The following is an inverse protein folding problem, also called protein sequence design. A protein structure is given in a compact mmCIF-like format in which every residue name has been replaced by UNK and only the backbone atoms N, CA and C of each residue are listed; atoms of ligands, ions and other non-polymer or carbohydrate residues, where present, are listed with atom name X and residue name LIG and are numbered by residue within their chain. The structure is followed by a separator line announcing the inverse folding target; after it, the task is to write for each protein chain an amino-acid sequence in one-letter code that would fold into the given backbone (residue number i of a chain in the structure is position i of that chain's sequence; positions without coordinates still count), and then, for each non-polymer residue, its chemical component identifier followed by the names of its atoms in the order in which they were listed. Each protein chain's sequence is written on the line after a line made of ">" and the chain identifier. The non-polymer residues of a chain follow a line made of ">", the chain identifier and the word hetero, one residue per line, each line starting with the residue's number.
data_IF_786538557601
#
_entry.id   IF_786538557601
#
_cell.length_a   1.000
_cell.length_b   1.000
_cell.length_c   1.000
_cell.angle_alpha   90.00
_cell.angle_beta   90.00
_cell.angle_gamma   90.00
#
_symmetry.space_group_name_H-M   'P 1'
#
loop_
_entity.id
_entity.type
_entity.pdbx_description
1 polymer ?
#
# COMPACT_ATOMS: atom_id res chain seq x y z
N UNK A 1 -42.35 48.79 -29.10
CA UNK A 1 -43.58 47.47 -28.78
C UNK A 1 -43.15 46.26 -29.08
N UNK A 2 -43.37 45.14 -28.49
CA UNK A 2 -43.30 43.73 -28.40
C UNK A 2 -42.55 42.80 -29.20
N UNK A 3 -41.73 42.14 -28.22
CA UNK A 3 -41.36 40.98 -28.11
C UNK A 3 -41.52 39.99 -29.04
N UNK A 4 -40.70 38.98 -28.65
CA UNK A 4 -40.62 37.86 -29.96
C UNK A 4 -39.23 36.81 -29.00
N UNK A 5 -39.89 35.77 -28.18
CA UNK A 5 -39.06 34.91 -27.36
C UNK A 5 -38.60 33.92 -27.95
N UNK A 6 -37.59 33.40 -27.50
CA UNK A 6 -37.15 31.82 -27.59
C UNK A 6 -37.60 30.60 -28.75
N UNK A 7 -36.63 29.99 -29.76
CA UNK A 7 -36.17 28.72 -29.48
C UNK A 7 -35.39 28.35 -29.98
N UNK A 8 -33.92 28.36 -29.55
CA UNK A 8 -32.66 27.34 -29.87
C UNK A 8 -32.45 25.87 -29.61
N UNK A 9 -33.64 25.28 -30.62
CA UNK A 9 -33.49 24.29 -30.88
C UNK A 9 -32.11 23.38 -30.79
N UNK A 10 -31.83 22.73 -29.64
CA UNK A 10 -30.79 21.78 -29.11
C UNK A 10 -30.70 20.82 -30.24
N UNK A 11 -29.68 20.43 -31.28
CA UNK A 11 -29.62 19.65 -32.01
C UNK A 11 -28.88 18.73 -30.99
N UNK A 12 -29.38 17.86 -30.88
CA UNK A 12 -29.05 16.63 -30.29
C UNK A 12 -28.43 15.57 -31.39
N UNK A 13 -27.43 15.80 -31.80
CA UNK A 13 -26.63 14.89 -32.97
C UNK A 13 -26.13 13.86 -32.09
N UNK A 14 -27.34 12.77 -31.85
CA UNK A 14 -27.12 11.48 -31.90
C UNK A 14 -25.90 11.19 -33.14
N UNK A 15 -24.48 10.93 -32.78
CA UNK A 15 -23.62 10.46 -33.42
C UNK A 15 -23.78 9.09 -33.39
N UNK A 16 -24.70 7.99 -33.75
CA UNK A 16 -24.83 6.34 -33.40
C UNK A 16 -23.81 6.26 -34.51
N UNK A 17 -22.43 5.25 -33.59
CA UNK A 17 -21.86 4.09 -34.10
C UNK A 17 -21.51 4.35 -35.48
N UNK A 18 -19.82 5.15 -35.53
CA UNK A 18 -18.62 4.94 -36.32
C UNK A 18 -17.43 3.90 -36.07
N UNK A 19 -17.74 2.54 -36.07
CA UNK A 19 -16.12 1.77 -36.25
C UNK A 19 -15.16 2.52 -36.03
N UNK A 20 -14.57 2.31 -34.88
CA UNK A 20 -12.96 3.15 -34.99
C UNK A 20 -12.22 2.39 -33.74
N UNK A 21 -11.10 1.51 -34.45
CA UNK A 21 -10.52 0.76 -33.66
C UNK A 21 -9.66 1.60 -32.67
N UNK A 22 -9.59 3.12 -32.91
CA UNK A 22 -8.44 4.30 -32.06
C UNK A 22 -8.93 4.61 -31.04
N UNK A 23 -9.92 4.26 -30.46
CA UNK A 23 -10.60 4.83 -28.95
C UNK A 23 -10.10 3.27 -27.69
N UNK A 24 -9.78 2.29 -28.42
CA UNK A 24 -9.10 0.88 -27.60
C UNK A 24 -7.66 1.38 -27.00
N UNK A 25 -7.11 1.96 -27.84
CA UNK A 25 -5.70 1.82 -27.51
C UNK A 25 -5.14 3.25 -26.63
N UNK A 26 -5.88 4.59 -26.90
CA UNK A 26 -6.31 5.51 -25.64
C UNK A 26 -6.21 5.59 -24.31
N UNK A 27 -7.61 3.94 -24.15
CA UNK A 27 -8.04 3.90 -23.00
C UNK A 27 -7.35 2.58 -22.30
N UNK A 28 -6.31 1.66 -23.23
CA UNK A 28 -5.31 0.71 -23.13
C UNK A 28 -4.34 1.59 -22.23
N UNK A 29 -3.52 2.45 -22.74
CA UNK A 29 -2.98 3.03 -22.45
C UNK A 29 -2.92 4.03 -21.42
N UNK A 30 -3.90 4.63 -21.01
CA UNK A 30 -4.49 5.71 -20.18
C UNK A 30 -4.68 4.47 -18.80
N UNK A 31 -4.34 3.34 -19.06
CA UNK A 31 -5.07 2.21 -17.87
C UNK A 31 -3.60 1.70 -17.30
N UNK A 32 -3.15 1.49 -18.53
CA UNK A 32 -1.10 1.44 -18.21
C UNK A 32 -0.61 2.88 -17.17
N UNK A 33 -0.59 3.64 -17.73
CA UNK A 33 -0.55 5.14 -17.22
C UNK A 33 -0.64 5.02 -15.91
N UNK A 34 -1.85 4.87 -15.43
CA UNK A 34 -2.52 4.60 -13.75
C UNK A 34 -1.93 3.52 -13.34
N UNK A 35 -1.85 2.20 -13.85
CA UNK A 35 -1.39 0.91 -13.33
C UNK A 35 -0.02 1.26 -12.55
N UNK A 36 1.18 2.13 -13.76
CA UNK A 36 1.95 1.99 -13.17
C UNK A 36 2.58 3.22 -12.78
N UNK A 37 1.72 4.10 -11.78
CA UNK A 37 2.20 5.41 -11.34
C UNK A 37 2.37 4.57 -9.90
N UNK A 38 3.70 5.00 -9.49
CA UNK A 38 3.76 4.67 -7.86
C UNK A 38 3.59 5.72 -6.88
N UNK A 39 3.24 5.88 -5.51
CA UNK A 39 2.51 6.40 -4.98
C UNK A 39 3.49 5.62 -3.40
N UNK A 40 5.11 6.41 -2.98
CA UNK A 40 5.52 6.03 -2.00
C UNK A 40 5.83 7.07 -0.69
N UNK A 41 5.01 7.95 -1.07
CA UNK A 41 4.37 9.01 -0.09
C UNK A 41 3.80 7.86 1.70
N UNK A 42 4.46 7.45 2.14
CA UNK A 42 4.68 6.05 3.30
C UNK A 42 4.45 7.47 4.25
N UNK A 43 3.44 8.00 4.96
CA UNK A 43 3.81 9.40 6.44
C UNK A 43 4.36 8.44 7.35
N UNK A 44 5.21 9.44 7.74
CA UNK A 44 5.93 8.83 9.08
C UNK A 44 4.89 8.90 10.73
N UNK A 45 5.11 8.01 11.15
CA UNK A 45 4.13 7.96 12.53
C UNK A 45 3.60 9.29 12.55
N UNK A 46 2.61 10.22 13.44
CA UNK A 46 2.22 11.21 13.88
C UNK A 46 2.74 11.44 15.36
N UNK A 47 3.07 10.08 15.87
CA UNK A 47 3.20 10.30 17.22
C UNK A 47 4.62 9.21 17.06
N UNK A 48 5.31 8.60 18.20
CA UNK A 48 6.37 7.75 18.03
C UNK A 48 5.92 7.21 19.27
N UNK A 49 5.93 5.78 19.59
CA UNK A 49 5.64 4.73 20.34
C UNK A 49 6.63 5.66 21.90
N UNK A 50 5.77 5.36 23.13
CA UNK A 50 6.21 5.82 24.03
C UNK A 50 6.82 4.72 25.31
N UNK A 51 5.96 3.68 24.77
CA UNK A 51 5.93 2.50 25.63
C UNK A 51 5.77 1.44 24.71
N UNK A 52 5.50 0.13 25.63
CA UNK A 52 5.76 -1.29 24.73
C UNK A 52 4.52 -1.39 24.55
N UNK A 53 3.30 -0.87 24.92
CA UNK A 53 2.00 -1.09 24.20
C UNK A 53 1.42 -0.13 22.99
N UNK A 54 2.24 1.16 23.05
CA UNK A 54 2.50 1.72 21.73
C UNK A 54 3.14 1.03 20.71
N UNK A 55 4.40 0.51 21.48
CA UNK A 55 5.16 0.36 20.25
C UNK A 55 4.47 -1.25 19.61
N UNK A 56 4.11 -2.11 20.00
CA UNK A 56 3.09 -3.35 19.90
C UNK A 56 2.03 -3.23 18.55
N UNK A 57 1.59 -1.83 19.05
CA UNK A 57 0.18 -1.38 18.48
C UNK A 57 0.74 -0.54 17.18
N UNK A 58 1.96 -0.23 17.15
CA UNK A 58 2.74 0.46 15.78
C UNK A 58 2.87 -0.56 14.96
N UNK A 59 4.16 -1.99 15.28
CA UNK A 59 4.02 -3.19 14.89
C UNK A 59 2.68 -3.31 13.83
N UNK A 60 2.16 -3.89 14.78
CA UNK A 60 0.66 -4.05 14.31
C UNK A 60 0.09 -3.69 13.11
N UNK A 61 -0.01 -1.84 13.63
CA UNK A 61 -0.44 -0.94 12.26
C UNK A 61 0.41 -1.20 11.14
N UNK A 62 1.40 -1.57 11.17
CA UNK A 62 2.11 -1.35 9.93
C UNK A 62 2.48 -2.76 9.25
N UNK A 63 1.98 -3.51 9.76
CA UNK A 63 1.77 -4.94 9.64
C UNK A 63 0.70 -5.39 8.37
N UNK A 64 -1.02 -4.62 8.94
CA UNK A 64 -1.81 -4.08 8.74
C UNK A 64 -1.40 -3.59 7.51
N UNK A 65 -0.99 -2.31 7.14
CA UNK A 65 -0.65 -1.27 6.21
C UNK A 65 0.25 -2.11 4.99
N UNK A 66 1.64 -3.10 5.37
CA UNK A 66 2.12 -3.99 4.72
C UNK A 66 1.40 -4.81 3.76
N UNK A 67 0.08 -5.72 4.70
CA UNK A 67 -0.95 -6.46 3.75
C UNK A 67 -1.61 -6.01 2.79
N UNK A 68 -1.95 -4.47 3.08
CA UNK A 68 -2.73 -3.83 2.20
C UNK A 68 -2.28 -3.56 1.01
N UNK A 69 -0.75 -3.24 0.81
CA UNK A 69 -0.08 -2.82 -0.33
C UNK A 69 0.29 -4.27 -0.91
N UNK A 70 0.36 -5.12 -0.49
CA UNK A 70 0.49 -6.55 -1.26
C UNK A 70 -1.00 -6.72 -1.87
N UNK A 71 -1.69 -6.31 -1.00
CA UNK A 71 -2.75 -6.72 -1.67
C UNK A 71 -3.53 -5.65 -3.28
N UNK A 72 -3.21 -4.36 -2.96
CA UNK A 72 -3.12 -3.28 -3.83
C UNK A 72 -2.23 -3.77 -5.05
N UNK A 73 -1.02 -4.40 -5.02
CA UNK A 73 -0.02 -4.72 -5.90
C UNK A 73 -0.69 -5.80 -6.77
N UNK A 74 -0.75 -7.08 -6.03
CA UNK A 74 -1.84 -7.81 -6.58
C UNK A 74 -2.80 -7.56 -7.32
N UNK A 75 -3.28 -7.10 -6.67
CA UNK A 75 -4.89 -6.21 -7.63
C UNK A 75 -4.40 -5.65 -9.07
N UNK A 76 -3.54 -5.32 -8.44
CA UNK A 76 -2.97 -4.24 -10.00
C UNK A 76 -2.74 -4.87 -11.02
N UNK A 77 -1.67 -5.87 -10.73
CA UNK A 77 -1.09 -7.10 -11.75
C UNK A 77 -2.35 -8.08 -12.17
N UNK A 78 -3.77 -8.14 -11.10
CA UNK A 78 -4.75 -8.92 -11.96
C UNK A 78 -5.47 -8.01 -12.87
N UNK A 79 -5.82 -6.64 -12.66
CA UNK A 79 -6.25 -5.49 -13.90
C UNK A 79 -5.37 -5.86 -15.22
N UNK A 80 -3.78 -5.80 -14.75
CA UNK A 80 -3.04 -5.65 -15.78
C UNK A 80 -3.33 -6.89 -16.87
N UNK A 81 -3.89 -8.10 -16.42
CA UNK A 81 -3.71 -9.40 -16.94
C UNK A 81 -5.29 -9.08 -17.64
N UNK A 82 -6.46 -8.73 -17.11
CA UNK A 82 -7.29 -8.15 -17.98
C UNK A 82 -7.47 -7.02 -18.93
N UNK A 83 -6.79 -5.90 -18.75
CA UNK A 83 -6.02 -5.26 -19.51
C UNK A 83 -5.41 -5.55 -20.51
N UNK A 84 -4.38 -6.55 -20.81
CA UNK A 84 -3.43 -6.85 -21.41
C UNK A 84 -2.20 -7.33 -21.10
N UNK A 85 -1.44 -8.07 -20.95
CA UNK A 85 -0.49 -7.84 -20.34
C UNK A 85 0.87 -6.71 -20.50
N UNK A 86 1.36 -6.37 -20.47
CA UNK A 86 2.83 -5.49 -20.42
C UNK A 86 3.46 -5.19 -19.41
N UNK A 87 5.11 -6.77 -19.54
CA UNK A 87 6.24 -6.31 -19.08
C UNK A 87 6.47 -4.71 -17.78
N UNK A 88 6.49 -4.09 -18.77
CA UNK A 88 7.29 -2.41 -18.42
C UNK A 88 6.29 -2.12 -17.28
N UNK A 89 5.05 -2.36 -17.35
CA UNK A 89 3.71 -2.13 -16.35
C UNK A 89 3.95 -3.20 -15.16
N UNK A 90 4.07 -4.26 -15.54
CA UNK A 90 3.95 -5.33 -14.21
C UNK A 90 5.37 -5.06 -13.44
N UNK A 91 6.72 -4.85 -14.26
CA UNK A 91 7.67 -4.31 -13.16
C UNK A 91 7.26 -3.64 -12.67
N UNK A 92 6.92 -1.89 -13.28
CA UNK A 92 7.03 -1.06 -12.75
C UNK A 92 5.55 -0.84 -11.22
N UNK A 93 4.42 -1.99 -11.70
CA UNK A 93 3.97 -2.29 -10.07
C UNK A 93 4.48 -3.12 -9.47
N UNK A 94 5.48 -3.87 -9.76
CA UNK A 94 6.22 -4.83 -8.85
C UNK A 94 6.96 -3.97 -8.00
N UNK A 95 7.80 -3.42 -8.56
CA UNK A 95 9.01 -2.50 -8.37
C UNK A 95 8.70 -1.16 -7.29
N UNK A 96 7.16 -0.51 -7.33
CA UNK A 96 6.30 0.11 -6.39
C UNK A 96 5.80 -0.64 -5.34
N UNK A 97 5.63 -1.99 -5.58
CA UNK A 97 5.53 -3.02 -4.13
C UNK A 97 6.94 -3.27 -3.42
N UNK A 98 7.79 -3.40 -3.47
CA UNK A 98 8.81 -3.11 -3.40
C UNK A 98 9.29 -2.07 -2.80
N UNK A 99 9.60 -0.86 -3.22
CA UNK A 99 9.77 0.44 -2.72
C UNK A 99 9.21 0.66 -1.52
N UNK A 100 7.21 0.39 -1.84
CA UNK A 100 6.39 0.39 -0.14
C UNK A 100 7.13 -0.13 0.90
N UNK A 101 7.41 -1.38 0.63
CA UNK A 101 7.66 -2.20 1.23
C UNK A 101 9.28 -2.05 2.03
N UNK A 102 10.47 -1.72 1.30
CA UNK A 102 11.56 -1.26 2.17
C UNK A 102 11.27 0.39 3.00
N UNK A 103 10.15 0.95 2.19
CA UNK A 103 10.30 2.18 3.13
C UNK A 103 9.32 2.09 4.38
N UNK A 104 8.22 1.27 4.55
CA UNK A 104 7.80 0.83 5.79
C UNK A 104 8.59 0.09 6.89
N UNK A 105 10.04 -0.56 6.51
CA UNK A 105 10.88 -1.23 6.96
C UNK A 105 11.71 0.31 7.50
N UNK A 106 12.37 1.18 6.74
CA UNK A 106 13.15 2.30 7.22
C UNK A 106 12.59 2.74 8.56
N UNK A 107 11.34 3.33 8.27
CA UNK A 107 10.71 3.74 9.60
C UNK A 107 10.38 3.21 10.75
N UNK A 108 10.24 1.39 10.51
CA UNK A 108 9.96 0.90 11.81
C UNK A 108 11.09 0.99 12.18
N UNK A 109 12.31 0.68 11.44
CA UNK A 109 13.70 0.07 12.01
C UNK A 109 13.99 1.52 13.03
N UNK A 110 13.94 2.86 12.31
CA UNK A 110 13.71 4.15 13.16
C UNK A 110 13.59 3.78 14.56
N UNK A 111 11.84 3.76 14.38
CA UNK A 111 11.48 3.22 15.83
C UNK A 111 11.76 2.28 16.63
N UNK A 112 12.22 1.25 16.32
CA UNK A 112 12.36 0.42 16.50
C UNK A 112 14.08 0.40 17.46
N UNK A 113 14.93 1.40 16.78
CA UNK A 113 16.62 1.71 17.81
C UNK A 113 16.10 1.84 18.51
N UNK A 114 15.14 3.68 18.61
CA UNK A 114 14.24 4.28 19.33
C UNK A 114 14.03 3.36 20.66
N UNK A 115 13.22 2.57 20.17
CA UNK A 115 12.45 2.05 21.56
C UNK A 115 13.56 1.01 22.17
N UNK A 116 14.46 0.49 21.69
CA UNK A 116 15.66 -0.32 21.95
C UNK A 116 16.38 0.34 22.63
N UNK A 117 16.63 1.50 22.38
CA UNK A 117 17.67 2.08 22.88
C UNK A 117 16.97 2.13 24.27
N UNK A 118 16.18 2.86 24.84
CA UNK A 118 15.21 3.42 26.18
C UNK A 118 14.83 2.25 26.71
N UNK A 119 14.82 0.83 26.72
CA UNK A 119 14.39 -0.20 27.52
C UNK A 119 15.48 -0.73 28.01
N UNK A 120 16.00 -0.42 29.85
CA UNK A 120 17.00 -0.58 30.33
C UNK A 120 16.63 -2.22 30.61
N UNK A 121 15.87 -2.89 30.81
CA UNK A 121 15.10 -4.57 31.06
C UNK A 121 15.43 -5.22 30.18
N UNK A 122 16.93 -6.20 30.73
CA UNK A 122 16.93 -7.11 29.77
C UNK A 122 16.07 -8.11 29.02
N UNK A 123 15.44 -8.38 29.75
CA UNK A 123 14.04 -9.40 29.44
C UNK A 123 13.04 -8.56 28.46
N UNK A 124 12.48 -7.29 28.49
CA UNK A 124 12.03 -6.71 28.06
C UNK A 124 12.67 -6.59 26.16
N UNK A 125 13.62 -5.94 26.23
CA UNK A 125 14.73 -5.90 25.32
C UNK A 125 14.57 -7.05 24.54
N UNK A 126 14.77 -8.35 24.78
CA UNK A 126 14.46 -9.34 24.21
C UNK A 126 13.51 -9.51 23.58
N UNK A 127 12.30 -9.59 24.28
CA UNK A 127 10.83 -9.63 23.83
C UNK A 127 10.82 -8.50 22.73
N UNK A 128 11.18 -7.50 22.66
CA UNK A 128 11.29 -6.38 22.06
C UNK A 128 11.81 -6.71 20.35
N UNK A 129 13.07 -7.19 20.66
CA UNK A 129 13.93 -7.27 19.76
C UNK A 129 13.42 -8.62 19.04
N UNK A 130 12.49 -9.63 19.49
CA UNK A 130 11.72 -10.62 18.86
C UNK A 130 10.65 -10.58 17.93
N UNK A 131 9.43 -9.57 18.73
CA UNK A 131 8.82 -8.62 18.02
C UNK A 131 8.74 -7.70 16.99
N UNK A 132 9.88 -7.13 17.05
CA UNK A 132 10.28 -6.29 15.85
C UNK A 132 10.58 -7.38 14.60
N UNK A 133 11.81 -8.38 14.74
CA UNK A 133 12.24 -9.39 13.96
C UNK A 133 11.51 -9.72 13.92
N UNK A 134 10.20 -10.61 14.11
CA UNK A 134 9.10 -11.91 13.30
C UNK A 134 8.11 -10.53 12.68
N UNK A 135 8.15 -9.27 13.14
CA UNK A 135 7.10 -8.23 12.42
C UNK A 135 8.20 -8.47 10.70
N UNK A 136 9.05 -8.11 11.00
CA UNK A 136 10.61 -7.93 9.44
C UNK A 136 10.32 -9.01 8.64
N UNK A 137 10.66 -10.39 9.35
CA UNK A 137 10.40 -11.69 8.57
C UNK A 137 9.08 -11.11 8.00
N UNK A 138 7.57 -11.21 8.36
CA UNK A 138 6.33 -11.22 8.41
C UNK A 138 6.37 -9.92 7.36
N UNK A 139 6.85 -8.90 7.23
CA UNK A 139 6.63 -8.09 6.28
C UNK A 139 7.34 -8.29 4.97
N UNK A 140 8.72 -8.82 4.58
CA UNK A 140 9.56 -9.67 3.68
C UNK A 140 8.42 -10.49 3.09
N UNK A 141 7.79 -11.45 3.70
CA UNK A 141 7.21 -12.47 3.21
C UNK A 141 5.84 -12.72 3.33
N UNK A 142 4.79 -12.19 4.00
CA UNK A 142 3.60 -12.19 4.16
C UNK A 142 2.86 -13.91 3.79
N UNK A 143 3.62 -14.38 4.89
CA UNK A 143 2.97 -16.15 4.86
C UNK A 143 2.65 -16.38 5.87
N UNK A 144 1.45 -17.14 6.28
CA UNK A 144 0.64 -17.24 7.20
C UNK A 144 1.20 -17.56 8.51
N UNK A 145 2.52 -18.64 8.37
CA UNK A 145 3.60 -18.72 9.44
C UNK A 145 4.00 -17.55 10.23
N UNK A 146 5.01 -17.01 9.34
CA UNK A 146 5.33 -15.31 9.42
C UNK A 146 4.03 -14.86 10.30
N UNK A 147 3.05 -14.46 10.00
CA UNK A 147 2.22 -13.85 10.54
C UNK A 147 1.69 -14.42 11.82
N UNK A 148 1.65 -15.61 12.03
CA UNK A 148 1.21 -16.40 13.46
C UNK A 148 2.42 -15.98 14.33
N UNK A 149 4.15 -16.40 13.54
CA UNK A 149 4.80 -16.03 14.86
C UNK A 149 4.98 -13.99 14.60
N UNK A 150 4.42 -13.36 14.27
CA UNK A 150 4.75 -12.46 14.35
C UNK A 150 3.40 -12.08 15.68
N UNK A 151 2.24 -12.36 15.07
CA UNK A 151 1.81 -12.41 16.05
C UNK A 151 1.27 -12.77 17.70
N UNK A 152 2.29 -13.91 17.77
CA UNK A 152 2.66 -14.40 19.05
C UNK A 152 3.35 -13.57 19.94
N UNK A 153 4.64 -13.33 18.97
CA UNK A 153 5.88 -12.10 19.70
C UNK A 153 5.28 -10.91 19.90
N UNK A 154 4.75 -10.42 19.50
CA UNK A 154 4.01 -9.07 19.14
C UNK A 154 3.02 -8.56 20.46
N UNK A 155 2.38 -10.02 20.39
CA UNK A 155 1.42 -10.11 21.26
C UNK A 155 2.19 -10.59 22.89
N UNK A 156 3.31 -11.50 22.71
CA UNK A 156 4.01 -11.69 23.98
C UNK A 156 4.78 -10.19 24.71
N UNK A 157 5.34 -9.55 24.18
CA UNK A 157 6.49 -8.02 23.74
C UNK A 157 4.95 -7.42 24.64
N UNK A 158 3.67 -7.23 24.23
CA UNK A 158 2.74 -5.88 24.88
C UNK A 158 2.42 -6.34 26.24
N UNK A 159 2.51 -7.83 26.77
CA UNK A 159 1.30 -8.37 27.98
C UNK A 159 2.41 -8.50 28.76
N UNK A 160 4.20 -8.40 28.85
CA UNK A 160 4.72 -8.21 29.55
C UNK A 160 4.87 -6.71 30.57
#
# INVERSE_FOLDING_TARGET
>A
MKKVFTTAVLAMALSACSGGNSNSDAQKQAKYDELSKCDVAIEAPSHLPTNKKDFAEFLSVQARNASSDQFVTQKRLDILQLVGWNSSVADAITSCGANRKDKRKEISSSVFETMKASTKNAEERRALVEAYSSWEAYVSSQTPLAKQDFDSKVGYYKNM
#
